data_IF_402356300124
#
_entry.id   IF_402356300124
#
_cell.length_a   1.000
_cell.length_b   1.000
_cell.length_c   1.000
_cell.angle_alpha   90.00
_cell.angle_beta   90.00
_cell.angle_gamma   90.00
#
_symmetry.space_group_name_H-M   'P 1'
#
loop_
_entity.id
_entity.type
_entity.pdbx_description
1 polymer ?
#
# COMPACT_ATOMS: atom_id res chain seq x y z
N UNK A 1 21.42 -4.03 -0.45
CA UNK A 1 20.69 -4.69 -1.42
C UNK A 1 18.83 -4.54 -1.44
N UNK A 2 18.86 -4.35 -2.48
CA UNK A 2 16.73 -4.28 -2.56
C UNK A 2 15.74 -4.99 -2.31
N UNK A 3 14.99 -4.94 -1.15
CA UNK A 3 14.18 -5.95 -0.85
C UNK A 3 13.26 -7.12 -2.08
N UNK A 4 13.17 -8.48 -1.74
CA UNK A 4 11.74 -8.92 -2.96
C UNK A 4 10.78 -8.33 -2.55
N UNK A 5 10.04 -7.64 -0.97
CA UNK A 5 8.71 -7.06 -1.09
C UNK A 5 9.27 -5.94 -2.30
N UNK A 6 10.34 -5.07 -1.96
CA UNK A 6 10.65 -3.95 -2.93
C UNK A 6 10.81 -4.15 -4.29
N UNK A 7 10.97 -5.14 -4.75
CA UNK A 7 10.47 -5.46 -6.02
C UNK A 7 9.67 -5.71 -6.69
N UNK A 8 8.48 -6.56 -5.97
CA UNK A 8 7.25 -6.94 -6.23
C UNK A 8 6.26 -5.40 -5.77
N UNK A 9 6.53 -4.51 -5.15
CA UNK A 9 6.27 -2.83 -5.30
C UNK A 9 6.60 -2.51 -6.18
N UNK A 10 6.97 -2.56 -6.98
CA UNK A 10 7.89 -1.51 -8.32
C UNK A 10 6.93 -2.35 -9.05
N UNK A 11 7.30 -3.61 -9.52
CA UNK A 11 6.50 -4.05 -10.61
C UNK A 11 4.49 -4.22 -10.28
N UNK A 12 4.06 -4.00 -8.97
CA UNK A 12 3.08 -3.26 -9.10
C UNK A 12 2.35 -2.13 -10.03
N UNK A 13 3.56 -1.08 -9.41
CA UNK A 13 3.46 -0.12 -9.38
C UNK A 13 3.72 0.60 -11.15
N UNK A 14 4.64 -0.26 -12.23
CA UNK A 14 4.68 0.01 -13.84
C UNK A 14 3.06 -0.35 -14.47
N UNK A 15 1.97 -1.26 -13.58
CA UNK A 15 0.72 -1.44 -14.23
C UNK A 15 -0.01 0.19 -13.95
N UNK A 16 0.15 0.29 -12.49
CA UNK A 16 -0.28 1.99 -11.89
C UNK A 16 -0.46 3.15 -13.15
N UNK A 17 1.22 2.83 -13.33
CA UNK A 17 1.75 3.90 -14.23
C UNK A 17 1.23 3.87 -15.53
N UNK A 18 1.11 2.61 -16.34
CA UNK A 18 0.06 2.91 -17.60
C UNK A 18 -1.33 3.27 -17.40
N UNK A 19 -2.06 2.84 -16.20
CA UNK A 19 -3.35 3.15 -16.62
C UNK A 19 -3.49 4.95 -16.51
N UNK A 20 -2.50 5.57 -15.73
CA UNK A 20 -2.77 6.91 -15.64
C UNK A 20 -1.99 7.63 -16.59
N UNK A 21 -1.04 6.70 -17.70
CA UNK A 21 -0.37 7.37 -19.04
C UNK A 21 -1.79 7.49 -19.71
N UNK A 22 -2.31 6.22 -19.68
CA UNK A 22 -3.50 5.93 -20.95
C UNK A 22 -4.78 6.89 -20.22
N UNK A 23 -4.75 7.10 -19.27
CA UNK A 23 -6.04 8.23 -18.88
C UNK A 23 -5.14 9.33 -19.36
N UNK A 24 -3.83 10.50 -18.93
CA UNK A 24 -3.70 11.21 -19.35
C UNK A 24 -3.60 11.53 -20.94
N UNK A 25 -3.43 10.36 -21.91
CA UNK A 25 -3.52 10.52 -23.29
C UNK A 25 -4.89 10.87 -24.07
N UNK A 26 -5.80 10.52 -23.03
CA UNK A 26 -7.30 10.92 -23.52
C UNK A 26 -7.28 12.21 -24.03
N UNK A 27 -7.74 12.50 -25.21
CA UNK A 27 -7.82 13.69 -25.86
C UNK A 27 -9.03 14.93 -25.32
N UNK A 28 -9.79 14.08 -25.19
CA UNK A 28 -11.22 15.27 -25.17
C UNK A 28 -11.80 14.73 -23.44
N UNK A 29 -12.28 15.77 -23.34
CA UNK A 29 -12.72 16.09 -21.54
C UNK A 29 -14.02 14.90 -21.57
N UNK A 30 -14.71 14.85 -22.26
CA UNK A 30 -15.62 13.86 -22.84
C UNK A 30 -15.45 12.23 -22.38
N UNK A 31 -13.79 11.95 -23.24
CA UNK A 31 -13.10 10.92 -23.10
C UNK A 31 -12.91 10.95 -21.56
N UNK A 32 -12.06 11.96 -21.11
CA UNK A 32 -11.63 11.52 -19.16
C UNK A 32 -12.69 11.02 -18.64
N UNK A 33 -14.00 11.94 -18.76
CA UNK A 33 -15.49 11.55 -18.02
C UNK A 33 -15.81 10.52 -18.28
N UNK A 34 -15.80 9.67 -19.26
CA UNK A 34 -16.06 8.33 -19.67
C UNK A 34 -14.96 7.08 -18.80
N UNK A 35 -13.98 7.27 -19.42
CA UNK A 35 -12.91 6.72 -18.44
C UNK A 35 -12.29 7.05 -17.27
N UNK A 36 -13.05 7.61 -16.37
CA UNK A 36 -12.55 8.09 -14.95
C UNK A 36 -12.81 6.52 -14.05
N UNK A 37 -13.41 5.30 -14.77
CA UNK A 37 -12.62 3.93 -14.23
C UNK A 37 -11.33 3.71 -13.82
N UNK A 38 -10.59 4.28 -15.23
CA UNK A 38 -9.28 4.26 -14.97
C UNK A 38 -8.50 4.73 -13.93
N UNK A 39 -8.65 5.93 -13.29
CA UNK A 39 -8.27 6.53 -11.93
C UNK A 39 -8.60 5.84 -10.96
N UNK A 40 -10.09 5.24 -10.58
CA UNK A 40 -10.20 4.01 -9.74
C UNK A 40 -9.48 3.27 -9.28
N UNK A 41 -9.59 2.46 -11.08
CA UNK A 41 -8.39 1.16 -10.81
C UNK A 41 -6.90 1.46 -10.67
N UNK A 42 -6.31 2.42 -10.72
CA UNK A 42 -4.96 3.11 -10.38
C UNK A 42 -4.62 3.38 -9.02
N UNK A 43 -6.22 4.37 -8.30
CA UNK A 43 -5.71 4.03 -7.18
C UNK A 43 -6.31 2.44 -6.24
N UNK A 44 -7.10 1.50 -6.78
CA UNK A 44 -7.24 0.32 -5.92
C UNK A 44 -5.65 -0.24 -6.23
N UNK A 45 -5.38 0.04 -7.44
CA UNK A 45 -4.59 -1.21 -7.72
C UNK A 45 -2.87 -0.64 -7.17
N UNK A 46 -2.62 0.71 -6.71
CA UNK A 46 -1.50 1.33 -5.59
C UNK A 46 -1.91 0.81 -4.58
N UNK A 47 -2.78 0.74 -3.91
CA UNK A 47 -3.27 0.33 -2.67
C UNK A 47 -2.36 -0.81 -2.37
N UNK A 48 -3.38 -1.85 -3.53
CA UNK A 48 -3.31 -3.21 -3.44
C UNK A 48 -1.34 -3.60 -3.44
N UNK A 49 -1.24 -3.05 -4.44
CA UNK A 49 0.13 -3.04 -4.82
C UNK A 49 1.23 -2.63 -3.27
N UNK A 50 0.70 -1.85 -2.48
CA UNK A 50 1.42 -1.88 -1.17
C UNK A 50 1.11 -2.87 -0.24
N UNK A 51 -0.42 -3.33 -0.18
CA UNK A 51 -1.21 -4.35 0.49
C UNK A 51 0.35 -6.06 0.39
N UNK A 52 0.53 -5.82 -0.94
CA UNK A 52 1.46 -7.10 -0.96
C UNK A 52 2.80 -7.02 -0.59
N UNK A 53 3.09 -5.93 -0.82
CA UNK A 53 4.46 -5.35 -0.27
C UNK A 53 4.80 -5.39 1.46
N UNK A 54 3.07 -4.80 1.71
CA UNK A 54 3.79 -4.94 3.52
C UNK A 54 3.77 -6.42 3.97
N UNK A 55 2.82 -7.10 3.31
CA UNK A 55 2.94 -8.46 3.64
C UNK A 55 4.06 -9.37 3.66
N UNK A 56 4.50 -9.06 2.13
CA UNK A 56 5.81 -9.60 1.76
C UNK A 56 7.14 -8.91 2.44
N UNK A 57 7.16 -7.99 2.90
CA UNK A 57 7.59 -7.35 3.90
C UNK A 57 8.08 -7.93 5.43
N UNK A 58 6.78 -7.96 6.08
CA UNK A 58 6.75 -8.56 7.09
C UNK A 58 7.40 -9.99 7.50
N UNK A 59 7.00 -11.14 6.22
CA UNK A 59 7.71 -12.35 5.64
C UNK A 59 9.34 -12.11 6.17
N UNK A 60 9.45 -11.06 4.42
CA UNK A 60 11.16 -11.33 4.38
C UNK A 60 11.85 -10.52 6.28
N UNK A 61 11.40 -9.40 6.78
CA UNK A 61 11.89 -9.52 8.18
C UNK A 61 11.71 -10.38 9.54
N UNK A 62 10.72 -11.23 9.32
CA UNK A 62 10.80 -12.44 10.50
C UNK A 62 11.90 -13.44 10.16
N UNK A 63 12.03 -13.99 8.75
CA UNK A 63 12.77 -14.91 8.11
C UNK A 63 14.49 -14.43 8.30
N UNK A 64 14.27 -13.18 8.04
CA UNK A 64 16.00 -12.88 8.11
C UNK A 64 16.18 -12.74 9.91
N UNK A 65 15.16 -12.87 10.72
CA UNK A 65 15.04 -12.68 12.47
C UNK A 65 15.42 -14.40 12.54
N UNK A 66 14.89 -14.81 12.21
CA UNK A 66 14.39 -16.66 12.10
C UNK A 66 16.02 -17.58 11.86
N UNK A 67 16.45 -17.25 10.81
CA UNK A 67 17.80 -17.15 10.01
C UNK A 67 19.24 -17.08 10.95
N UNK A 68 18.89 -16.06 11.91
CA UNK A 68 19.86 -16.35 13.19
C UNK A 68 19.40 -17.07 14.39
N UNK A 69 18.65 -18.11 14.40
CA UNK A 69 18.06 -19.18 15.11
C UNK A 69 18.34 -20.53 15.06
N UNK A 70 19.02 -21.46 15.77
CA UNK A 70 19.22 -22.45 15.53
C UNK A 70 18.10 -23.64 15.85
N UNK A 71 16.95 -23.17 16.51
CA UNK A 71 15.66 -23.89 17.04
C UNK A 71 14.64 -23.61 15.22
N UNK A 72 14.63 -24.93 15.32
CA UNK A 72 13.61 -24.91 13.98
C UNK A 72 12.16 -25.30 14.65
N UNK A 73 12.35 -25.74 15.57
CA UNK A 73 10.97 -25.54 15.99
C UNK A 73 10.33 -24.83 16.75
N UNK A 74 10.97 -23.67 17.15
CA UNK A 74 10.11 -22.47 17.52
C UNK A 74 10.02 -21.84 16.08
N UNK A 75 11.42 -21.96 14.96
CA UNK A 75 11.15 -21.00 13.79
C UNK A 75 10.05 -21.91 12.85
N UNK A 76 9.79 -23.15 13.17
CA UNK A 76 8.35 -23.49 12.44
C UNK A 76 7.28 -22.81 12.83
N UNK A 77 7.13 -22.76 13.92
CA UNK A 77 5.73 -22.57 14.83
C UNK A 77 5.55 -21.16 14.40
N UNK A 78 6.85 -20.05 14.45
CA UNK A 78 6.73 -18.96 14.37
C UNK A 78 5.85 -18.26 12.52
N UNK A 79 6.50 -19.14 11.65
CA UNK A 79 5.92 -19.39 10.54
C UNK A 79 4.87 -19.40 10.45
N UNK A 80 4.28 -20.69 11.21
CA UNK A 80 2.86 -20.70 10.89
C UNK A 80 2.35 -20.03 11.53
N UNK A 81 2.11 -18.89 12.61
CA UNK A 81 1.84 -18.36 13.25
C UNK A 81 1.68 -16.77 12.79
N UNK A 82 2.68 -16.77 11.50
CA UNK A 82 2.81 -15.55 11.05
C UNK A 82 2.43 -15.44 9.37
N UNK A 83 1.77 -16.85 8.79
CA UNK A 83 1.49 -16.77 8.06
C UNK A 83 0.13 -16.90 8.27
N UNK A 84 -0.74 -17.02 9.32
CA UNK A 84 -1.97 -17.05 9.87
C UNK A 84 -2.84 -15.70 10.19
N UNK A 85 -1.38 -14.62 10.34
CA UNK A 85 -1.96 -13.54 10.54
C UNK A 85 -2.06 -12.26 9.71
N UNK A 86 -0.90 -12.76 8.64
CA UNK A 86 -0.72 -12.22 7.19
C UNK A 86 -2.12 -12.17 6.12
N UNK A 87 -2.68 -14.04 6.74
CA UNK A 87 -3.52 -14.67 5.89
C UNK A 87 -4.80 -13.80 6.46
N UNK A 88 -5.10 -13.24 7.66
CA UNK A 88 -5.98 -12.03 8.64
C UNK A 88 -5.81 -10.78 7.82
N UNK A 89 -4.63 -9.92 7.44
CA UNK A 89 -4.32 -8.82 7.51
C UNK A 89 -5.36 -8.26 6.22
N UNK A 90 -6.70 -8.20 6.18
CA UNK A 90 -7.24 -7.78 5.22
C UNK A 90 -7.68 -6.33 5.68
N UNK A 91 -7.38 -5.25 4.71
CA UNK A 91 -6.98 -3.55 4.91
C UNK A 91 -5.90 -3.17 6.12
N UNK A 92 -4.70 -3.45 5.69
CA UNK A 92 -3.82 -3.36 6.73
C UNK A 92 -3.68 -1.61 7.32
N UNK A 93 -4.67 -1.50 7.96
CA UNK A 93 -4.68 0.30 8.74
C UNK A 93 -3.33 0.22 9.29
N UNK A 94 -2.65 1.35 9.44
CA UNK A 94 -1.68 1.54 10.74
C UNK A 94 -1.33 0.81 11.98
N UNK A 95 -2.89 0.70 12.62
CA UNK A 95 -2.75 -0.13 13.63
C UNK A 95 -2.53 -1.49 13.52
N UNK A 96 -3.26 -1.91 12.62
CA UNK A 96 -2.89 -3.51 12.02
C UNK A 96 -1.05 -4.07 11.68
N UNK A 97 -0.76 -2.27 10.74
CA UNK A 97 0.29 -3.17 10.53
C UNK A 97 1.56 -2.91 11.75
N UNK A 98 1.06 -1.72 12.74
CA UNK A 98 1.96 -1.50 14.17
C UNK A 98 1.75 -2.91 14.81
N UNK A 99 0.32 -3.68 15.11
CA UNK A 99 0.28 -4.51 15.89
C UNK A 99 1.12 -5.94 15.42
N UNK A 100 0.86 -6.13 14.00
CA UNK A 100 1.63 -7.32 13.31
C UNK A 100 3.60 -7.60 13.32
N UNK A 101 4.00 -6.12 13.36
CA UNK A 101 5.61 -5.98 13.29
C UNK A 101 5.92 -5.44 14.96
N UNK A 102 5.09 -5.27 15.71
CA UNK A 102 5.45 -5.69 17.44
C UNK A 102 5.63 -7.10 17.90
N UNK A 103 4.37 -7.58 17.33
CA UNK A 103 3.95 -8.82 17.59
C UNK A 103 5.65 -9.67 17.15
N UNK A 104 5.87 -9.73 16.04
CA UNK A 104 6.96 -10.88 15.26
C UNK A 104 8.14 -10.06 15.87
N UNK A 105 8.37 -9.03 15.85
CA UNK A 105 10.11 -8.27 15.48
C UNK A 105 9.72 -7.47 17.04
N UNK A 106 9.36 -6.78 17.40
CA UNK A 106 9.17 -6.02 18.25
C UNK A 106 9.97 -4.69 18.53
N UNK A 107 9.25 -4.02 17.09
CA UNK A 107 9.62 -2.98 16.23
C UNK A 107 8.19 -2.11 16.13
N UNK A 108 7.97 -0.65 16.21
CA UNK A 108 6.77 -0.15 16.11
C UNK A 108 7.30 0.64 14.73
N UNK A 109 7.31 -0.06 13.57
CA UNK A 109 7.81 0.13 12.14
C UNK A 109 6.99 1.61 11.89
N UNK A 110 5.26 2.00 12.15
CA UNK A 110 4.60 2.63 12.34
C UNK A 110 5.85 4.68 13.07
N UNK A 111 6.27 4.34 14.12
CA UNK A 111 7.51 5.67 13.76
C UNK A 111 8.34 5.86 13.59
N UNK A 112 8.78 5.32 12.60
CA UNK A 112 9.91 5.27 11.56
C UNK A 112 9.15 6.30 10.55
N UNK A 113 7.71 6.00 10.20
CA UNK A 113 7.19 6.51 8.99
C UNK A 113 7.47 8.04 9.26
N UNK A 114 8.99 8.95 8.65
CA UNK A 114 9.34 9.99 8.81
C UNK A 114 9.81 10.68 7.01
N UNK A 115 9.22 11.31 6.65
CA UNK A 115 9.82 11.66 5.29
C UNK A 115 9.41 13.15 5.15
N UNK A 116 10.16 14.33 4.47
CA UNK A 116 9.37 15.46 3.92
C UNK A 116 9.01 15.92 5.09
N UNK A 117 7.56 16.06 4.59
CA UNK A 117 6.50 16.91 6.09
C UNK A 117 5.89 16.11 6.39
N UNK A 118 5.65 14.79 6.39
CA UNK A 118 5.05 13.95 7.23
C UNK A 118 5.53 13.43 8.45
N UNK A 119 4.64 13.80 9.73
CA UNK A 119 5.13 12.87 11.26
C UNK A 119 4.52 11.95 11.04
N UNK A 120 4.89 10.60 11.63
CA UNK A 120 4.57 9.73 11.80
C UNK A 120 2.92 9.50 12.49
N UNK A 121 2.44 10.29 13.12
CA UNK A 121 0.86 10.75 13.33
C UNK A 121 0.45 10.80 11.89
N UNK A 122 0.64 11.52 11.34
CA UNK A 122 -0.14 12.26 9.92
C UNK A 122 0.23 11.37 8.38
N UNK A 123 1.32 10.26 9.07
CA UNK A 123 1.91 9.63 7.60
C UNK A 123 0.67 8.19 8.16
N UNK A 124 0.31 7.83 9.24
CA UNK A 124 -0.76 6.80 9.70
C UNK A 124 -2.10 7.36 9.29
N UNK A 125 -2.57 8.54 9.69
CA UNK A 125 -3.73 8.96 9.19
C UNK A 125 -3.92 9.23 7.85
N UNK A 126 -2.72 9.45 6.86
CA UNK A 126 -2.33 9.52 5.14
C UNK A 126 -3.10 8.22 4.96
N UNK A 127 -2.33 7.19 5.37
CA UNK A 127 -2.44 5.99 4.67
C UNK A 127 -3.70 5.28 5.28
N UNK A 128 -4.56 5.39 6.35
CA UNK A 128 -5.83 5.03 6.68
C UNK A 128 -6.66 5.99 5.71
N UNK A 129 -6.58 7.21 5.64
CA UNK A 129 -7.59 8.10 4.32
C UNK A 129 -7.21 7.40 2.87
N UNK A 130 -6.15 6.85 2.84
CA UNK A 130 -5.84 6.49 1.25
C UNK A 130 -6.74 4.70 1.34
N UNK A 131 -6.43 3.95 2.27
CA UNK A 131 -7.18 2.69 2.31
C UNK A 131 -8.71 2.89 2.21
N UNK A 132 -9.38 3.73 2.97
CA UNK A 132 -10.42 4.13 2.73
C UNK A 132 -10.87 4.87 1.85
N UNK A 133 -10.15 5.78 1.05
CA UNK A 133 -10.66 6.12 -0.35
C UNK A 133 -10.40 5.06 -1.39
N UNK A 134 -10.08 3.85 -1.28
CA UNK A 134 -9.49 2.53 -1.73
C UNK A 134 -11.31 1.96 -2.10
N UNK A 135 -11.22 1.66 -0.51
CA UNK A 135 -12.43 1.19 -0.30
C UNK A 135 -13.87 1.27 -1.12
N UNK A 136 -14.18 2.86 -0.89
CA UNK A 136 -14.71 3.59 -1.61
C UNK A 136 -14.84 3.81 -2.74
N UNK A 137 -13.76 3.60 -3.34
CA UNK A 137 -13.53 4.31 -4.74
C UNK A 137 -13.98 2.53 -5.20
N UNK A 138 -13.77 1.36 -4.67
CA UNK A 138 -14.92 0.20 -4.99
C UNK A 138 -15.90 -0.04 -5.10
N UNK A 139 -16.72 0.61 -4.07
CA UNK A 139 -18.03 1.08 -4.12
C UNK A 139 -18.89 1.24 -4.32
N UNK A 140 -17.88 2.67 -4.50
CA UNK A 140 -18.73 4.04 -5.18
C UNK A 140 -18.83 3.77 -7.10
N UNK A 141 -19.48 2.66 -7.25
CA UNK A 141 -19.87 2.55 -8.50
C UNK A 141 -20.89 3.82 -9.29
N UNK A 142 -20.32 4.90 -9.18
CA UNK A 142 -20.76 5.97 -10.09
C UNK A 142 -21.85 6.02 -10.94
N UNK A 143 -23.10 5.46 -10.52
CA UNK A 143 -24.32 5.25 -11.90
C UNK A 143 -24.73 6.76 -12.22
N UNK A 144 -23.87 7.52 -12.17
CA UNK A 144 -24.17 8.92 -12.80
C UNK A 144 -23.95 9.20 -13.72
N UNK A 145 -24.06 9.02 -14.36
CA UNK A 145 -24.39 10.06 -15.91
C UNK A 145 -24.58 11.64 -16.09
N UNK A 146 -24.64 12.02 -14.26
CA UNK A 146 -25.20 13.03 -14.46
C UNK A 146 -23.66 14.27 -14.20
N UNK A 147 -23.66 15.14 -14.95
CA UNK A 147 -22.16 15.84 -15.13
C UNK A 147 -21.94 16.73 -14.22
N UNK A 148 -23.00 17.23 -12.89
CA UNK A 148 -22.84 17.88 -11.85
C UNK A 148 -22.32 16.97 -10.46
N UNK A 149 -21.92 15.41 -10.44
CA UNK A 149 -21.24 14.45 -9.39
C UNK A 149 -19.97 15.32 -9.51
N UNK A 150 -19.31 15.42 -8.94
CA UNK A 150 -18.10 15.68 -8.58
C UNK A 150 -17.29 14.39 -8.70
N UNK A 151 -16.48 14.07 -9.93
CA UNK A 151 -15.62 12.80 -9.33
C UNK A 151 -15.15 12.22 -8.40
N UNK A 152 -15.29 11.03 -7.78
CA UNK A 152 -14.96 10.96 -6.36
C UNK A 152 -13.05 11.10 -6.47
N UNK A 153 -12.23 10.60 -7.21
CA UNK A 153 -10.98 10.83 -7.24
C UNK A 153 -10.52 11.32 -8.62
N UNK A 154 -9.73 12.99 -8.01
CA UNK A 154 -8.95 13.59 -8.95
C UNK A 154 -7.80 13.14 -9.37
N UNK A 155 -7.31 13.68 -10.52
CA UNK A 155 -6.06 13.59 -10.85
C UNK A 155 -4.65 13.52 -9.77
N UNK A 156 -5.06 14.82 -9.20
CA UNK A 156 -4.16 15.47 -8.30
C UNK A 156 -4.47 14.24 -7.24
N UNK A 157 -5.14 14.19 -6.57
CA UNK A 157 -5.04 12.95 -5.38
C UNK A 157 -4.81 11.62 -5.94
N UNK A 158 -5.09 11.36 -6.78
CA UNK A 158 -3.99 10.03 -7.60
C UNK A 158 -2.57 10.19 -7.14
N UNK A 159 -1.95 10.99 -8.00
CA UNK A 159 -0.25 11.39 -7.64
C UNK A 159 -0.33 11.17 -6.50
N UNK A 160 -0.78 12.20 -5.49
CA UNK A 160 -0.07 12.28 -4.02
C UNK A 160 -0.65 11.31 -3.29
N UNK A 161 -1.41 10.05 -3.78
CA UNK A 161 -1.57 8.29 -3.24
C UNK A 161 -0.30 8.00 -3.92
N UNK A 162 -0.06 7.83 -5.29
CA UNK A 162 1.14 7.03 -5.43
C UNK A 162 2.45 7.73 -5.01
N UNK A 163 2.74 9.22 -4.75
CA UNK A 163 4.01 9.78 -4.35
C UNK A 163 3.79 9.10 -3.17
N UNK A 164 3.01 8.99 -2.35
CA UNK A 164 2.84 8.82 -1.03
C UNK A 164 3.24 7.16 -0.22
N UNK A 165 2.49 6.07 -1.02
CA UNK A 165 2.53 4.84 -0.71
C UNK A 165 4.42 4.49 -1.45
N UNK A 166 4.86 5.36 -2.85
CA UNK A 166 6.24 5.44 -2.95
C UNK A 166 7.42 5.63 -1.71
N UNK A 167 6.89 6.83 -1.39
CA UNK A 167 7.62 7.40 -0.10
C UNK A 167 7.16 6.56 1.31
N UNK A 168 6.71 5.94 1.61
CA UNK A 168 6.40 4.80 2.60
C UNK A 168 7.13 3.69 2.70
N UNK A 169 6.81 3.35 1.35
CA UNK A 169 7.80 1.82 1.27
C UNK A 169 9.28 2.11 1.12
N UNK A 170 9.57 3.46 0.65
CA UNK A 170 11.56 3.49 0.62
C UNK A 170 11.51 3.44 2.48
N UNK A 171 10.98 4.82 3.10
CA UNK A 171 11.45 4.90 4.54
C UNK A 171 11.15 3.15 5.28
N UNK A 172 10.30 2.53 4.90
CA UNK A 172 10.29 1.05 4.91
C UNK A 172 11.21 0.09 5.36
N UNK A 173 12.03 0.17 4.02
CA UNK A 173 13.34 -0.48 3.59
C UNK A 173 14.18 -0.06 4.44
N UNK A 174 14.45 1.51 4.67
CA UNK A 174 15.62 2.24 5.43
C UNK A 174 16.01 1.31 7.06
N UNK A 175 14.86 0.88 7.31
CA UNK A 175 14.57 0.76 8.82
C UNK A 175 15.64 -0.78 9.14
N UNK A 176 15.64 -1.50 7.98
CA UNK A 176 16.77 -2.82 8.31
C UNK A 176 17.38 -3.69 7.45
N UNK A 177 18.27 -2.17 6.64
CA UNK A 177 18.85 -2.33 6.38
C UNK A 177 20.59 -1.61 7.50
#
# INVERSE_FOLDING_TARGET
>A
MTSRAYAIFETGMQDVTKLIQLFDNLESQEHRQQYEVLKRAALVMTAAAWETYIEAFAVEQVEAKLALSDDEYTAAYIRRRLDHEINRLHNPTSDKVKKLFLEFLDVDITESWRWNNYSPKEARERLNKWLKMRGDAVHQVCQSNDPKNAHLIKRDDLDKAVRFFTDLVRVNQSIFT
#
